data_IF_748750483612
#
_entry.id   IF_748750483612
#
_cell.length_a   1.000
_cell.length_b   1.000
_cell.length_c   1.000
_cell.angle_alpha   90.00
_cell.angle_beta   90.00
_cell.angle_gamma   90.00
#
_symmetry.space_group_name_H-M   'P 1'
#
loop_
_entity.id
_entity.type
_entity.pdbx_description
1 polymer ?
#
# COMPACT_ATOMS: atom_id res chain seq x y z
N UNK A 1 20.40 6.50 -12.52
CA UNK A 1 19.26 7.20 -13.47
C UNK A 1 18.62 5.42 -13.77
N UNK A 2 17.55 4.61 -12.67
CA UNK A 2 17.00 3.69 -12.53
C UNK A 2 15.59 3.53 -13.05
N UNK A 3 15.26 2.68 -13.84
CA UNK A 3 13.37 2.15 -13.81
C UNK A 3 13.44 1.17 -12.74
N UNK A 4 12.32 2.47 -12.17
CA UNK A 4 11.92 1.77 -10.74
C UNK A 4 10.30 1.41 -10.77
N UNK A 5 9.83 0.03 -10.57
CA UNK A 5 8.03 -0.52 -9.82
C UNK A 5 7.95 0.13 -8.91
N UNK A 6 6.69 0.79 -8.61
CA UNK A 6 6.35 0.78 -7.26
C UNK A 6 4.86 0.41 -7.35
N UNK A 7 4.72 -0.65 -6.74
CA UNK A 7 3.49 -1.29 -6.26
C UNK A 7 2.91 -1.15 -4.60
N UNK A 8 1.72 -0.74 -4.20
CA UNK A 8 1.19 -1.03 -2.84
C UNK A 8 -0.08 -0.45 -3.28
N UNK A 9 -0.46 0.51 -1.87
CA UNK A 9 -1.77 1.35 -1.19
C UNK A 9 -1.54 2.47 -1.13
N UNK A 10 -2.46 3.17 -1.09
CA UNK A 10 -2.35 4.79 -0.27
C UNK A 10 -1.04 5.17 0.29
N UNK A 11 -0.29 4.78 0.76
CA UNK A 11 1.16 5.05 0.78
C UNK A 11 1.87 5.51 0.00
N UNK A 12 1.66 4.82 -1.04
CA UNK A 12 2.61 4.71 -2.34
C UNK A 12 2.25 5.19 -3.63
N UNK A 13 1.05 6.03 -3.49
CA UNK A 13 0.14 6.86 -4.53
C UNK A 13 0.69 7.86 -5.17
N UNK A 14 0.98 7.60 -6.14
CA UNK A 14 1.17 8.78 -7.45
C UNK A 14 -0.36 9.90 -7.05
N UNK A 15 -0.03 10.92 -6.09
CA UNK A 15 -1.71 11.55 -6.42
C UNK A 15 -2.00 12.70 -7.29
N UNK A 16 -0.73 12.74 -8.51
CA UNK A 16 -1.36 13.21 -9.31
C UNK A 16 -2.20 12.97 -10.95
N UNK A 17 -1.83 11.50 -9.70
CA UNK A 17 -3.06 10.31 -11.51
C UNK A 17 -4.80 11.04 -10.35
N UNK A 18 -4.56 11.58 -9.58
CA UNK A 18 -5.94 11.51 -9.37
C UNK A 18 -6.82 13.15 -9.25
N UNK A 19 -5.74 14.25 -9.61
CA UNK A 19 -6.09 15.52 -10.03
C UNK A 19 -6.98 16.11 -8.59
N UNK A 20 -6.03 15.54 -7.51
CA UNK A 20 -5.97 16.39 -5.77
C UNK A 20 -5.41 17.32 -5.51
N UNK A 21 -5.59 18.23 -5.14
CA UNK A 21 -4.61 19.62 -4.69
C UNK A 21 -3.48 19.06 -3.54
N UNK A 22 -2.36 19.04 -3.98
CA UNK A 22 -1.55 18.55 -2.66
C UNK A 22 -0.68 19.56 -2.06
N UNK A 23 -0.44 19.76 -0.52
CA UNK A 23 0.77 20.80 -0.36
C UNK A 23 1.69 20.63 -0.52
N UNK A 24 2.41 19.68 -1.02
CA UNK A 24 3.79 19.19 -1.51
C UNK A 24 3.45 17.79 -2.24
N UNK A 25 4.92 17.39 -3.21
CA UNK A 25 5.17 16.03 -3.57
C UNK A 25 4.97 15.34 -2.49
N UNK A 26 4.83 14.05 -2.73
CA UNK A 26 4.28 12.73 -1.98
C UNK A 26 6.39 12.30 -2.17
N UNK A 27 6.26 11.23 -1.45
CA UNK A 27 7.93 10.08 -1.77
C UNK A 27 7.78 9.45 -2.83
N UNK A 28 7.07 9.03 -3.44
CA UNK A 28 7.13 8.25 -5.02
C UNK A 28 7.19 9.78 -5.88
N UNK A 29 6.98 10.55 -5.80
CA UNK A 29 6.82 11.85 -6.96
C UNK A 29 8.38 12.44 -6.65
N UNK A 30 8.68 12.33 -5.14
CA UNK A 30 10.03 12.91 -5.12
C UNK A 30 11.49 11.93 -5.37
N UNK A 31 10.80 10.64 -5.64
CA UNK A 31 12.13 9.69 -6.30
C UNK A 31 11.35 9.72 -7.55
N UNK A 32 11.07 10.07 -8.44
CA UNK A 32 10.23 10.16 -9.85
C UNK A 32 11.29 11.51 -10.19
N UNK A 33 11.81 12.27 -9.74
CA UNK A 33 12.09 13.51 -9.79
C UNK A 33 13.87 12.94 -10.32
N UNK A 34 14.18 11.90 -9.60
CA UNK A 34 15.81 11.51 -9.73
C UNK A 34 15.95 10.05 -10.71
N UNK A 35 14.83 8.87 -10.65
CA UNK A 35 14.53 8.30 -11.43
C UNK A 35 13.65 7.91 -12.17
N UNK A 36 13.40 7.02 -13.19
CA UNK A 36 11.95 6.45 -14.24
C UNK A 36 11.62 5.35 -13.13
N UNK A 37 10.24 6.31 -12.52
CA UNK A 37 9.17 5.65 -12.03
C UNK A 37 7.99 5.18 -12.41
N UNK A 38 7.91 3.99 -12.51
CA UNK A 38 6.47 3.20 -12.78
C UNK A 38 5.77 3.13 -11.61
N UNK A 39 4.53 3.99 -11.22
CA UNK A 39 4.14 3.90 -9.89
C UNK A 39 2.48 3.44 -10.42
N UNK A 40 1.97 2.00 -9.92
CA UNK A 40 0.97 1.12 -9.90
C UNK A 40 0.45 1.32 -8.58
N UNK A 41 0.93 1.50 -7.40
CA UNK A 41 0.32 1.62 -6.31
C UNK A 41 -1.46 2.26 -6.31
N UNK A 42 -2.53 1.74 -5.79
CA UNK A 42 -3.70 2.10 -5.67
C UNK A 42 -4.67 2.48 -4.28
N UNK A 43 -5.14 3.63 -3.96
CA UNK A 43 -5.30 4.06 -3.07
C UNK A 43 -6.57 2.86 -2.03
N UNK A 44 -6.08 2.66 -0.58
CA UNK A 44 -6.99 1.52 -0.29
C UNK A 44 -7.32 0.54 -0.65
N UNK A 45 -6.56 0.01 -1.00
CA UNK A 45 -6.33 -1.68 -1.59
C UNK A 45 -5.52 -2.34 -0.60
N UNK A 46 -5.98 -3.71 -0.61
CA UNK A 46 -5.17 -4.80 0.55
C UNK A 46 -4.41 -6.00 -0.05
N UNK A 47 -3.70 -6.05 0.55
CA UNK A 47 -2.46 -7.13 0.02
C UNK A 47 -3.25 -8.27 -0.96
N UNK A 48 -3.98 -8.45 -1.57
CA UNK A 48 -4.44 -9.21 -2.51
C UNK A 48 -4.58 -8.45 -3.86
N UNK A 49 -4.52 -7.13 -3.65
CA UNK A 49 -4.79 -6.39 -4.88
C UNK A 49 -3.13 -5.93 -4.86
N UNK A 50 -2.68 -5.79 -4.26
CA UNK A 50 -0.87 -5.60 -4.26
C UNK A 50 -0.41 -6.38 -5.44
N UNK A 51 -0.90 -7.36 -5.09
CA UNK A 51 -0.37 -8.73 -5.31
C UNK A 51 -0.56 -9.48 -7.11
N UNK A 52 -1.68 -8.71 -7.01
CA UNK A 52 -2.06 -8.41 -8.41
C UNK A 52 -1.56 -7.66 -9.21
N UNK A 53 -0.78 -6.11 -8.62
CA UNK A 53 -0.03 -5.44 -9.23
C UNK A 53 1.36 -5.33 -9.82
N UNK A 54 1.98 -6.55 -7.95
CA UNK A 54 3.12 -7.16 -9.11
C UNK A 54 3.13 -8.12 -9.81
N UNK A 55 2.23 -9.29 -10.15
CA UNK A 55 2.08 -9.97 -11.15
C UNK A 55 1.95 -9.82 -12.03
N UNK A 56 0.68 -8.69 -12.33
CA UNK A 56 0.84 -8.22 -13.73
C UNK A 56 1.73 -7.48 -13.94
N UNK A 57 2.90 -7.11 -13.55
CA UNK A 57 4.30 -6.49 -13.95
C UNK A 57 4.80 -7.16 -14.83
N UNK A 58 5.26 -6.48 -15.73
CA UNK A 58 6.85 -7.00 -16.80
C UNK A 58 8.34 -6.48 -16.14
N UNK A 59 8.03 -7.70 -14.77
CA UNK A 59 9.56 -7.16 -13.89
C UNK A 59 10.62 -6.84 -14.81
N UNK A 60 10.72 -8.02 -16.10
CA UNK A 60 11.98 -7.19 -17.13
C UNK A 60 12.52 -5.76 -17.28
N UNK A 61 11.01 -5.07 -17.31
CA UNK A 61 11.63 -3.49 -17.64
C UNK A 61 12.05 -2.57 -16.15
N UNK A 62 12.27 -3.55 -15.29
CA UNK A 62 12.31 -2.64 -13.98
C UNK A 62 13.60 -3.27 -13.24
N UNK A 63 14.59 -1.92 -13.24
CA UNK A 63 16.20 -2.45 -12.17
C UNK A 63 15.89 -2.85 -10.67
N UNK A 64 14.66 -2.02 -10.22
CA UNK A 64 14.16 -2.33 -8.67
C UNK A 64 12.61 -2.14 -8.67
N UNK A 65 12.09 -3.31 -7.87
CA UNK A 65 10.80 -3.65 -7.10
C UNK A 65 10.29 -2.52 -6.44
N UNK A 66 10.03 -1.78 -5.87
CA UNK A 66 9.74 -1.24 -4.42
C UNK A 66 8.13 -1.37 -4.38
N UNK A 67 7.98 -2.23 -3.17
CA UNK A 67 6.23 -2.80 -2.77
C UNK A 67 6.00 -2.07 -1.45
N UNK A 68 5.26 -1.24 -1.81
CA UNK A 68 4.47 -0.78 -0.05
C UNK A 68 3.54 -1.88 0.26
N UNK A 69 3.60 -2.49 1.34
CA UNK A 69 2.99 -3.40 2.22
C UNK A 69 2.03 -2.56 3.05
N UNK A 70 0.66 -3.32 2.72
CA UNK A 70 -0.68 -2.45 3.32
C UNK A 70 -1.00 -3.11 4.94
N UNK A 71 -1.70 -2.38 5.46
CA UNK A 71 -2.72 -3.64 6.92
C UNK A 71 -3.39 -4.53 6.61
N UNK A 72 -2.78 -5.66 7.37
CA UNK A 72 -3.45 -7.09 6.74
C UNK A 72 -5.61 -6.65 7.17
N UNK A 73 -5.71 -5.45 7.77
CA UNK A 73 -7.29 -5.29 7.96
C UNK A 73 -8.34 -5.07 7.26
N UNK A 74 -7.82 -5.05 5.65
CA UNK A 74 -8.72 -5.29 4.56
C UNK A 74 -8.95 -5.90 3.93
N UNK A 75 -10.48 -6.49 3.73
CA UNK A 75 -11.17 -7.61 3.06
C UNK A 75 -11.04 -7.03 1.63
N UNK A 76 -10.74 -7.74 0.46
CA UNK A 76 -10.70 -7.61 -0.82
C UNK A 76 -12.46 -7.80 -1.30
N UNK A 77 -12.79 -7.04 -2.39
CA UNK A 77 -13.87 -6.31 -2.82
C UNK A 77 -13.80 -6.36 -4.43
N UNK A 78 -14.61 -7.28 -4.92
CA UNK A 78 -14.65 -6.85 -6.68
C UNK A 78 -15.73 -5.43 -6.70
N UNK A 79 -16.06 -5.31 -5.89
CA UNK A 79 -17.47 -3.74 -6.19
C UNK A 79 -17.44 -3.26 -4.62
N UNK A 80 -16.81 -1.82 -4.57
CA UNK A 80 -16.88 -1.51 -3.35
C UNK A 80 -18.58 -1.17 -2.47
N UNK A 81 -18.67 -0.97 -1.62
CA UNK A 81 -20.11 -1.22 -1.47
C UNK A 81 -20.55 0.91 -0.97
N UNK A 82 -19.51 1.59 -1.15
CA UNK A 82 -19.12 2.98 -0.52
C UNK A 82 -18.60 3.87 -1.76
N UNK A 83 -17.18 3.32 -2.23
CA UNK A 83 -16.60 3.94 -2.77
C UNK A 83 -16.97 4.04 -4.66
N UNK A 84 -17.90 4.15 -4.96
CA UNK A 84 -18.00 3.97 -6.47
C UNK A 84 -17.80 4.85 -7.88
N UNK A 85 -16.85 5.86 -7.15
CA UNK A 85 -16.48 6.84 -8.03
C UNK A 85 -15.34 7.15 -7.43
N UNK A 86 -14.34 7.92 -8.04
CA UNK A 86 -13.02 9.09 -7.48
C UNK A 86 -12.06 8.08 -7.06
N UNK A 87 -10.92 8.75 -6.34
CA UNK A 87 -9.73 7.86 -5.77
C UNK A 87 -9.67 6.91 -5.73
N UNK A 88 -10.51 6.37 -4.53
CA UNK A 88 -10.85 5.21 -3.78
C UNK A 88 -12.03 4.02 -4.17
N UNK A 89 -12.42 4.46 -5.81
CA UNK A 89 -12.85 3.60 -6.02
C UNK A 89 -12.45 2.06 -6.52
N UNK A 90 -11.33 1.82 -6.26
CA UNK A 90 -10.61 0.32 -6.36
C UNK A 90 -10.31 -0.29 -5.09
N UNK A 91 -10.61 0.12 -3.41
CA UNK A 91 -10.53 0.57 -2.56
C UNK A 91 -10.98 -0.77 -1.97
N UNK A 92 -10.23 -1.75 -0.83
CA UNK A 92 -11.02 -2.93 -0.38
C UNK A 92 -11.62 -2.26 0.82
N UNK A 93 -12.77 -3.21 1.43
CA UNK A 93 -13.09 -2.54 2.34
C UNK A 93 -12.42 -2.75 3.89
N UNK A 94 -12.68 -1.69 4.34
CA UNK A 94 -12.26 -1.56 5.94
C UNK A 94 -13.41 -1.36 7.02
N UNK A 95 -12.98 -1.81 8.34
CA UNK A 95 -14.16 -1.47 9.51
C UNK A 95 -14.68 -0.55 9.45
N UNK A 96 -13.87 0.77 9.24
CA UNK A 96 -13.71 2.36 9.14
C UNK A 96 -15.13 2.49 7.99
N UNK A 97 -15.32 1.97 6.98
CA UNK A 97 -16.28 2.09 5.59
C UNK A 97 -17.50 1.77 6.30
N UNK A 98 -17.85 0.83 7.15
CA UNK A 98 -18.91 0.25 7.78
C UNK A 98 -19.89 1.34 8.64
N UNK A 99 -19.41 2.50 9.30
CA UNK A 99 -19.79 2.93 9.67
C UNK A 99 -20.53 4.51 9.14
N UNK A 100 -20.25 4.68 8.12
CA UNK A 100 -20.62 6.18 7.45
C UNK A 100 -21.83 6.17 6.69
N UNK A 101 -22.88 4.82 6.25
CA UNK A 101 -24.10 4.54 5.89
C UNK A 101 -24.98 3.07 5.92
N UNK A 102 -24.71 2.53 6.62
CA UNK A 102 -24.84 1.06 6.85
C UNK A 102 -26.75 0.61 7.01
N UNK A 103 -27.07 2.30 7.38
CA UNK A 103 -28.64 2.10 7.76
C UNK A 103 -29.35 0.95 6.43
N UNK A 104 -29.11 2.09 5.42
CA UNK A 104 -29.86 2.19 4.26
C UNK A 104 -29.18 1.13 3.28
N UNK A 105 -28.04 0.46 3.23
CA UNK A 105 -27.19 0.04 2.53
C UNK A 105 -26.84 -1.53 3.09
N UNK A 106 -27.76 -2.43 2.12
CA UNK A 106 -27.79 -3.83 2.27
C UNK A 106 -26.48 -4.65 2.60
N UNK A 107 -25.21 -4.06 1.52
CA UNK A 107 -24.57 -4.66 0.99
C UNK A 107 -23.59 -4.31 2.86
N UNK A 108 -23.92 -2.96 3.17
CA UNK A 108 -22.68 -2.64 4.17
C UNK A 108 -23.48 -3.60 5.38
N UNK A 109 -24.60 -3.77 5.53
CA UNK A 109 -25.65 -4.33 6.82
C UNK A 109 -24.90 -6.09 6.73
N UNK A 110 -24.44 -6.51 5.62
CA UNK A 110 -24.28 -7.65 5.39
C UNK A 110 -22.55 -7.93 5.76
N UNK A 111 -21.73 -6.54 5.27
CA UNK A 111 -20.70 -6.50 5.86
C UNK A 111 -20.19 -6.61 7.39
N UNK A 112 -20.89 -5.47 7.88
CA UNK A 112 -20.66 -5.30 9.46
C UNK A 112 -21.60 -6.84 9.89
N UNK A 113 -22.45 -7.20 9.54
CA UNK A 113 -22.50 -8.86 10.26
C UNK A 113 -21.65 -9.40 9.78
N UNK A 114 -21.24 -9.63 9.16
CA UNK A 114 -19.67 -10.70 8.88
C UNK A 114 -18.43 -10.12 9.31
N UNK A 115 -18.57 -9.01 9.87
CA UNK A 115 -16.75 -8.48 10.47
C UNK A 115 -17.44 -8.83 12.42
N UNK A 116 -18.54 -8.46 12.39
CA UNK A 116 -19.25 -8.66 14.00
C UNK A 116 -18.83 -10.42 13.92
N UNK A 117 -19.39 -10.88 13.34
CA UNK A 117 -19.59 -12.82 13.87
C UNK A 117 -18.93 -13.77 12.93
N UNK A 118 -18.18 -13.20 12.07
CA UNK A 118 -17.22 -14.09 11.42
C UNK A 118 -15.85 -13.67 10.74
N UNK A 119 -15.68 -12.47 11.04
CA UNK A 119 -14.18 -11.94 11.24
C UNK A 119 -13.07 -12.47 12.22
N UNK A 120 -12.23 -13.14 11.62
CA UNK A 120 -11.33 -13.78 12.43
C UNK A 120 -9.67 -13.15 12.09
N UNK A 121 -9.10 -12.52 13.28
CA UNK A 121 -7.90 -11.73 13.01
C UNK A 121 -6.46 -12.56 12.55
N UNK A 122 -6.70 -13.96 13.45
CA UNK A 122 -5.87 -14.66 12.92
C UNK A 122 -5.56 -15.23 12.01
N UNK A 123 -7.05 -15.58 11.25
CA UNK A 123 -6.65 -16.01 9.84
C UNK A 123 -6.23 -14.84 8.70
N UNK A 124 -6.94 -13.43 8.98
CA UNK A 124 -6.74 -12.36 8.33
C UNK A 124 -4.89 -12.01 8.43
N UNK A 125 -4.25 -11.87 9.24
CA UNK A 125 -3.16 -11.94 9.35
C UNK A 125 -2.37 -13.20 9.17
N UNK A 126 -2.94 -14.52 8.68
CA UNK A 126 -1.77 -16.16 8.52
C UNK A 126 -2.12 -15.29 6.83
N UNK A 127 -3.17 -14.93 6.30
CA UNK A 127 -3.77 -14.75 5.01
C UNK A 127 -2.94 -13.11 3.93
N UNK A 128 -2.72 -12.77 4.92
CA UNK A 128 -1.66 -11.44 4.22
C UNK A 128 0.17 -11.78 4.52
N UNK A 129 0.41 -12.75 5.77
CA UNK A 129 1.74 -12.94 5.28
C UNK A 129 1.62 -13.80 4.10
N UNK A 130 0.83 -15.10 4.14
CA UNK A 130 1.17 -16.35 2.92
C UNK A 130 1.05 -15.14 1.12
N UNK A 131 0.22 -14.07 1.24
CA UNK A 131 0.08 -13.48 0.20
C UNK A 131 1.51 -12.36 -0.12
N UNK A 132 2.00 -11.66 0.95
CA UNK A 132 3.20 -11.26 1.29
C UNK A 132 4.70 -11.84 1.05
N UNK A 133 4.55 -13.47 1.48
CA UNK A 133 5.31 -14.10 0.89
C UNK A 133 5.12 -14.48 -0.94
N UNK A 134 3.87 -14.54 -0.92
CA UNK A 134 3.87 -15.09 -2.69
C UNK A 134 4.43 -13.88 -3.65
N UNK A 135 4.66 -12.78 -3.12
CA UNK A 135 4.81 -11.27 -3.56
C UNK A 135 6.69 -11.54 -3.38
N UNK A 136 7.11 -11.34 -2.16
CA UNK A 136 8.45 -11.66 -2.51
C UNK A 136 9.26 -12.74 -2.80
N UNK A 137 8.73 -14.21 -3.01
CA UNK A 137 8.90 -15.14 -3.74
C UNK A 137 9.00 -14.84 -5.19
N UNK A 138 8.08 -13.64 -5.75
CA UNK A 138 8.10 -13.62 -7.55
C UNK A 138 8.93 -12.32 -7.30
N UNK A 139 9.27 -11.94 -6.84
CA UNK A 139 10.35 -10.62 -7.03
C UNK A 139 11.81 -10.74 -6.42
N UNK A 140 11.94 -11.84 -5.68
CA UNK A 140 13.46 -12.07 -5.17
C UNK A 140 14.77 -12.12 -6.06
N UNK A 141 14.31 -12.39 -7.40
CA UNK A 141 15.47 -13.36 -8.42
C UNK A 141 15.31 -11.40 -8.87
N UNK A 142 15.20 -10.31 -8.66
CA UNK A 142 15.26 -8.76 -8.56
C UNK A 142 15.48 -7.94 -7.49
N UNK A 143 16.54 -6.86 -7.39
CA UNK A 143 16.90 -6.05 -6.42
C UNK A 143 15.48 -5.62 -6.51
N UNK A 144 14.78 -5.54 -4.91
CA UNK A 144 13.98 -5.39 -4.51
C UNK A 144 13.66 -4.97 -2.99
N UNK A 145 12.35 -3.91 -2.44
CA UNK A 145 12.57 -3.20 -1.61
C UNK A 145 11.09 -2.99 -1.51
N UNK A 146 10.83 -3.94 -0.08
CA UNK A 146 9.59 -3.53 0.82
C UNK A 146 9.54 -2.41 1.73
N UNK A 147 8.34 -1.42 1.60
CA UNK A 147 8.04 -0.65 3.00
C UNK A 147 6.94 -0.02 3.08
N UNK A 148 6.89 0.09 4.32
CA UNK A 148 5.04 0.40 5.01
C UNK A 148 5.49 0.32 6.13
N UNK A 149 4.60 0.19 7.11
CA UNK A 149 4.03 0.36 8.59
C UNK A 149 4.68 -0.91 9.53
N UNK A 150 5.50 -1.16 9.75
CA UNK A 150 5.07 -2.32 10.80
C UNK A 150 4.18 -2.83 11.66
N UNK A 151 3.04 -3.25 11.35
CA UNK A 151 2.08 -3.39 12.41
C UNK A 151 2.27 -5.18 12.97
N UNK A 152 2.84 -5.56 12.20
CA UNK A 152 2.86 -7.48 11.59
C UNK A 152 4.20 -7.69 12.36
N UNK A 153 4.93 -8.21 13.20
CA UNK A 153 5.90 -8.55 13.68
C UNK A 153 6.29 -9.82 13.30
N UNK A 154 5.89 -10.53 12.37
CA UNK A 154 5.96 -11.78 11.75
C UNK A 154 6.46 -11.54 10.50
N UNK A 155 6.32 -10.60 9.63
CA UNK A 155 7.69 -10.59 8.26
C UNK A 155 8.73 -10.39 9.24
N UNK A 156 10.00 -11.37 8.62
CA UNK A 156 11.03 -10.80 8.99
C UNK A 156 11.52 -9.63 8.41
N UNK A 157 11.28 -8.59 9.47
CA UNK A 157 12.00 -7.26 9.23
C UNK A 157 13.61 -6.69 9.59
N UNK A 158 13.99 -7.68 9.86
CA UNK A 158 15.39 -8.03 9.64
C UNK A 158 16.33 -7.90 8.22
N UNK A 159 15.63 -8.41 7.53
CA UNK A 159 15.59 -8.25 6.46
C UNK A 159 16.38 -6.93 5.76
N UNK A 160 17.10 -7.14 4.96
CA UNK A 160 17.81 -5.75 4.31
C UNK A 160 17.21 -5.01 3.28
N UNK A 161 15.73 -5.53 2.83
CA UNK A 161 15.24 -5.65 1.89
C UNK A 161 14.08 -4.68 2.74
N UNK A 162 13.75 -4.42 3.67
CA UNK A 162 12.54 -3.73 4.41
C UNK A 162 13.32 -2.55 4.84
N UNK A 163 12.11 -1.38 4.60
CA UNK A 163 11.92 -0.33 5.33
C UNK A 163 11.23 0.17 5.80
N UNK A 164 11.17 -0.14 7.42
CA UNK A 164 10.08 0.49 8.48
C UNK A 164 10.04 1.68 8.23
N UNK A 165 8.84 2.33 8.57
CA UNK A 165 8.56 4.08 8.69
C UNK A 165 7.70 4.52 9.46
N UNK A 166 7.84 3.31 10.87
CA UNK A 166 6.93 3.62 11.96
C UNK A 166 7.53 4.53 13.03
N UNK A 167 9.09 4.80 12.48
CA UNK A 167 9.55 6.11 13.66
C UNK A 167 9.36 7.30 12.95
N UNK A 168 9.02 7.23 12.05
CA UNK A 168 8.29 8.38 10.63
C UNK A 168 7.21 8.76 11.66
N UNK A 169 6.24 8.18 11.75
CA UNK A 169 4.71 7.90 11.95
C UNK A 169 4.42 9.03 12.77
N UNK A 170 5.23 8.89 14.19
CA UNK A 170 4.21 9.50 15.37
C UNK A 170 5.07 11.03 15.24
N UNK A 171 5.98 11.23 14.31
CA UNK A 171 6.56 12.67 14.62
C UNK A 171 6.38 13.54 12.97
N UNK A 172 6.04 12.81 11.90
CA UNK A 172 6.04 13.57 10.85
C UNK A 172 4.83 13.76 9.69
N UNK A 173 3.17 13.36 10.39
CA UNK A 173 2.50 12.93 9.78
C UNK A 173 2.35 13.75 8.49
N UNK A 174 1.29 13.67 7.98
CA UNK A 174 1.18 14.84 6.72
C UNK A 174 -0.20 14.16 6.02
N UNK A 175 -0.34 14.76 4.81
CA UNK A 175 -1.99 14.66 4.04
C UNK A 175 -1.65 13.83 2.65
N UNK A 176 -0.25 13.84 2.26
CA UNK A 176 0.25 13.32 1.07
C UNK A 176 1.24 12.02 1.59
N UNK A 177 0.55 10.32 1.52
CA UNK A 177 1.39 9.48 1.85
C UNK A 177 1.33 9.42 3.16
N UNK A 178 0.02 10.11 3.74
CA UNK A 178 0.44 9.68 5.29
C UNK A 178 1.57 10.70 6.05
N UNK A 179 2.18 11.65 5.19
CA UNK A 179 3.36 11.65 5.59
C UNK A 179 4.11 13.58 5.31
N UNK A 180 4.60 14.57 6.12
CA UNK A 180 4.91 15.79 5.20
C UNK A 180 6.02 15.82 4.63
N UNK A 181 5.91 17.04 4.16
CA UNK A 181 7.48 16.70 3.08
C UNK A 181 8.65 16.36 3.23
N UNK A 182 9.12 16.31 4.70
CA UNK A 182 10.52 16.00 5.61
C UNK A 182 10.20 14.80 5.58
N UNK A 183 9.32 13.91 5.77
CA UNK A 183 9.18 12.96 6.05
C UNK A 183 9.35 11.94 4.57
N UNK A 184 8.45 12.89 3.67
CA UNK A 184 8.62 11.86 2.61
C UNK A 184 9.81 12.11 1.63
N UNK A 185 11.05 13.64 2.04
CA UNK A 185 12.35 13.04 1.62
C UNK A 185 13.48 12.01 2.66
N UNK A 186 12.69 12.05 3.82
CA UNK A 186 13.55 10.91 3.90
C UNK A 186 13.43 9.42 3.66
N UNK A 187 11.94 9.28 2.95
CA UNK A 187 11.98 8.03 2.63
C UNK A 187 13.00 7.61 1.26
N UNK A 188 12.72 8.99 0.62
CA UNK A 188 13.96 8.87 -0.54
C UNK A 188 14.99 8.50 -0.49
N UNK A 189 16.15 9.87 0.70
CA UNK A 189 16.94 9.12 1.58
C UNK A 189 16.99 7.38 1.66
N UNK A 190 16.09 6.95 1.95
CA UNK A 190 16.44 6.07 2.92
C UNK A 190 16.05 4.64 1.17
N UNK A 191 15.47 4.75 0.96
CA UNK A 191 15.38 4.25 -0.99
C UNK A 191 16.84 4.08 -1.20
N UNK A 192 16.92 5.23 -1.59
CA UNK A 192 18.26 5.50 -2.17
C UNK A 192 19.48 4.72 -1.72
N UNK A 193 19.32 4.70 -0.38
CA UNK A 193 20.66 3.92 0.38
C UNK A 193 20.47 2.34 -0.25
N UNK A 194 19.88 2.22 -0.63
CA UNK A 194 19.47 0.54 -1.36
C UNK A 194 19.30 0.45 -2.88
N UNK A 195 19.77 1.82 -3.47
CA UNK A 195 19.77 1.81 -5.22
C UNK A 195 20.74 1.29 -5.55
#
# INVERSE_FOLDING_TARGET
MKNILICGDSFAIDYKKYNVEIPHKGWPNYLADKHNVTNLATPGVGQWKIWKQVENANLEKFDVVLVSIGSPNRVHCKTHPVHKQGMFMESDLAWMDIDRSSWFNKALTTAKNWFVYFYDQQYQNELYEMITDKIINHIKHKQYILIGHNESRTLDTDSENFIDCNDLWNNERGKVNHYNHKAALQIVKRIEKHL
#
